data_IF_741070239448
#
_entry.id   IF_741070239448
#
_cell.length_a   1.000
_cell.length_b   1.000
_cell.length_c   1.000
_cell.angle_alpha   90.00
_cell.angle_beta   90.00
_cell.angle_gamma   90.00
#
_symmetry.space_group_name_H-M   'P 1'
#
loop_
_entity.id
_entity.type
_entity.pdbx_description
1 polymer ?
#
# COMPACT_ATOMS: atom_id res chain seq x y z
N UNK A 1 -9.00 25.62 -2.66
CA UNK A 1 -8.64 24.10 -2.84
C UNK A 1 -7.08 24.30 -3.67
N UNK A 2 -6.51 23.36 -3.29
CA UNK A 2 -5.24 23.41 -3.23
C UNK A 2 -5.05 21.82 -4.09
N UNK A 3 -4.24 21.42 -5.38
CA UNK A 3 -4.28 20.14 -5.75
C UNK A 3 -2.79 19.87 -5.65
N UNK A 4 -2.57 18.81 -5.16
CA UNK A 4 -0.84 17.98 -5.75
C UNK A 4 -0.68 16.27 -5.20
N UNK A 5 -0.02 16.18 -5.69
CA UNK A 5 0.83 14.84 -5.69
C UNK A 5 1.02 14.55 -3.87
N UNK A 6 0.22 13.02 -3.55
CA UNK A 6 1.12 12.82 -2.59
C UNK A 6 1.15 11.28 -2.22
N UNK A 7 2.04 11.08 -1.48
CA UNK A 7 1.46 9.62 -1.23
C UNK A 7 0.59 9.62 -0.30
N UNK A 8 -0.04 8.34 -0.18
CA UNK A 8 -1.41 8.31 0.97
C UNK A 8 -1.25 6.46 1.34
N UNK A 9 -0.93 6.79 2.62
CA UNK A 9 -1.20 5.40 3.17
C UNK A 9 -2.72 5.26 4.12
N UNK A 10 -3.29 3.96 3.65
CA UNK A 10 -4.38 3.57 4.66
C UNK A 10 -4.13 2.62 5.37
N UNK A 11 -4.44 2.47 6.78
CA UNK A 11 -4.37 1.56 7.30
C UNK A 11 -5.67 1.13 8.66
N UNK A 12 -5.85 0.08 8.50
CA UNK A 12 -7.04 -0.44 9.88
C UNK A 12 -6.47 -1.33 10.46
N UNK A 13 -7.09 -1.36 11.59
CA UNK A 13 -6.48 -2.62 12.95
C UNK A 13 -7.55 -3.63 12.51
N UNK A 14 -6.75 -4.74 12.34
CA UNK A 14 -7.60 -6.28 12.37
C UNK A 14 -7.87 -6.64 13.30
N UNK A 15 -9.85 -7.00 13.31
CA UNK A 15 -10.60 -7.43 14.62
C UNK A 15 -10.77 -6.70 15.27
N UNK A 16 -10.80 -5.04 15.53
CA UNK A 16 -10.70 -4.91 16.11
C UNK A 16 -12.44 -4.41 16.74
N UNK A 17 -13.22 -4.51 15.88
CA UNK A 17 -14.97 -4.56 16.03
C UNK A 17 -15.25 -5.53 16.88
N UNK A 18 -14.61 -6.79 16.45
CA UNK A 18 -14.73 -8.38 17.58
C UNK A 18 -13.80 -7.74 18.82
N UNK A 19 -13.18 -7.20 19.15
CA UNK A 19 -12.63 -6.77 20.65
C UNK A 19 -13.36 -5.58 21.45
N UNK A 20 -13.91 -4.74 20.32
CA UNK A 20 -15.06 -3.94 20.91
C UNK A 20 -16.25 -4.78 21.54
N UNK A 21 -16.47 -5.90 21.00
CA UNK A 21 -17.85 -6.62 21.40
C UNK A 21 -16.96 -7.12 22.73
N UNK A 22 -15.95 -8.01 22.65
CA UNK A 22 -15.45 -8.88 24.20
C UNK A 22 -14.79 -7.92 25.09
N UNK A 23 -14.72 -6.51 24.95
CA UNK A 23 -14.10 -5.55 25.82
C UNK A 23 -14.48 -4.12 25.52
N UNK A 24 -15.18 -3.71 25.59
CA UNK A 24 -16.07 -2.46 25.22
C UNK A 24 -14.68 -1.13 26.08
N UNK A 25 -14.52 -1.37 27.12
CA UNK A 25 -14.00 -0.46 27.90
C UNK A 25 -12.41 -0.81 27.24
N UNK A 26 -11.91 -1.72 27.69
CA UNK A 26 -10.38 -1.64 27.28
C UNK A 26 -9.76 -1.50 25.82
N UNK A 27 -10.60 -1.89 25.21
CA UNK A 27 -10.08 -1.52 23.51
C UNK A 27 -9.78 -0.54 23.13
N UNK A 28 -10.96 0.32 23.29
CA UNK A 28 -10.24 1.77 22.69
C UNK A 28 -9.39 2.88 24.05
N UNK A 29 -8.79 2.08 25.12
CA UNK A 29 -8.01 2.74 25.85
C UNK A 29 -6.65 1.85 25.13
N UNK A 30 -6.36 0.65 24.76
CA UNK A 30 -5.46 0.06 23.95
C UNK A 30 -5.31 0.31 22.85
N UNK A 31 -5.85 0.83 21.97
CA UNK A 31 -6.08 1.48 20.69
C UNK A 31 -5.52 3.08 20.71
N UNK A 32 -5.74 3.39 21.58
CA UNK A 32 -4.75 5.02 22.20
C UNK A 32 -3.54 4.57 22.24
N UNK A 33 -3.40 3.63 23.56
CA UNK A 33 -1.93 3.52 23.59
C UNK A 33 -1.17 2.78 22.46
N UNK A 34 -1.61 1.91 21.41
CA UNK A 34 -1.19 1.51 20.55
C UNK A 34 -1.03 3.00 19.33
N UNK A 35 -1.73 3.60 19.71
CA UNK A 35 -1.73 5.29 18.13
C UNK A 35 -0.82 6.15 19.14
N UNK A 36 -0.53 6.17 20.38
CA UNK A 36 0.43 7.47 20.78
C UNK A 36 1.93 6.29 20.81
N UNK A 37 2.17 4.90 21.12
CA UNK A 37 3.26 4.72 21.17
C UNK A 37 4.26 4.18 20.09
N UNK A 38 2.96 3.84 19.00
CA UNK A 38 3.79 3.19 17.75
C UNK A 38 3.36 4.09 16.58
N UNK A 39 2.27 4.63 16.45
CA UNK A 39 1.69 5.02 15.11
C UNK A 39 2.21 6.49 15.13
N UNK A 40 1.87 7.08 16.11
CA UNK A 40 2.06 8.53 15.79
C UNK A 40 3.53 8.70 16.00
N UNK A 41 4.76 8.07 16.82
CA UNK A 41 5.92 8.48 16.88
C UNK A 41 6.61 7.82 15.51
N UNK A 42 6.60 6.80 14.54
CA UNK A 42 7.02 6.27 13.26
C UNK A 42 5.99 7.60 11.99
N UNK A 43 5.24 7.61 12.24
CA UNK A 43 4.88 8.74 10.92
C UNK A 43 5.38 10.24 11.47
N UNK A 44 5.35 10.41 12.61
CA UNK A 44 6.41 12.25 13.37
C UNK A 44 7.83 11.64 12.33
N UNK A 45 8.38 10.47 12.73
CA UNK A 45 10.19 10.03 12.02
C UNK A 45 10.24 10.21 10.59
N UNK A 46 9.09 9.88 10.07
CA UNK A 46 8.66 9.54 8.29
C UNK A 46 8.06 10.39 7.84
N UNK A 47 8.06 12.05 8.43
CA UNK A 47 7.27 13.48 8.34
C UNK A 47 6.16 12.78 7.69
N UNK A 48 5.37 12.12 8.07
CA UNK A 48 3.50 11.86 7.58
C UNK A 48 2.94 12.64 8.51
N UNK A 49 1.85 13.02 7.66
CA UNK A 49 0.49 13.66 8.62
C UNK A 49 -0.68 13.23 8.85
N UNK A 50 -1.06 12.33 9.88
CA UNK A 50 -2.78 12.00 10.15
C UNK A 50 -3.54 12.72 9.83
N UNK A 51 -4.22 13.17 8.58
CA UNK A 51 -5.60 13.77 8.44
C UNK A 51 -6.63 13.55 8.55
N UNK A 52 -7.02 12.09 8.88
CA UNK A 52 -8.22 11.65 9.21
C UNK A 52 -8.06 10.09 10.18
N UNK A 53 -8.95 10.07 11.09
CA UNK A 53 -9.31 8.88 11.86
C UNK A 53 -10.40 8.47 11.57
N UNK A 54 -10.51 6.67 11.24
CA UNK A 54 -11.99 6.01 11.15
C UNK A 54 -12.17 5.19 12.30
N UNK A 55 -12.49 5.86 13.36
CA UNK A 55 -12.52 4.64 14.67
C UNK A 55 -10.96 3.85 14.73
N UNK A 56 -11.01 2.27 14.40
CA UNK A 56 -9.56 1.96 14.30
C UNK A 56 -8.73 1.63 13.07
N UNK A 57 -9.03 2.73 12.35
CA UNK A 57 -8.16 3.32 10.96
C UNK A 57 -7.69 4.45 11.03
N UNK A 58 -6.91 4.76 10.37
CA UNK A 58 -5.69 5.70 9.74
C UNK A 58 -5.77 6.33 8.14
N UNK A 59 -5.75 7.34 8.10
CA UNK A 59 -5.08 7.94 7.00
C UNK A 59 -4.21 9.01 6.67
N UNK A 60 -2.68 8.83 6.34
CA UNK A 60 -1.66 9.51 6.50
C UNK A 60 -1.31 10.09 5.32
N UNK A 61 -0.88 11.01 5.02
CA UNK A 61 -0.37 11.79 3.67
C UNK A 61 1.19 11.59 3.83
N UNK A 62 2.12 11.80 2.75
CA UNK A 62 3.37 12.11 2.83
C UNK A 62 3.66 12.66 1.55
N UNK A 63 4.19 13.60 1.51
CA UNK A 63 5.27 14.59 0.66
C UNK A 63 6.16 13.30 -0.57
N UNK A 64 6.97 12.15 0.25
CA UNK A 64 7.57 10.61 -0.30
C UNK A 64 7.37 9.97 -0.45
N UNK A 65 7.46 9.53 -1.50
CA UNK A 65 6.58 8.03 -1.69
C UNK A 65 7.24 6.73 -0.43
N UNK A 66 8.66 7.10 -0.79
CA UNK A 66 10.13 6.55 0.20
C UNK A 66 9.55 6.52 1.71
N UNK A 67 9.48 7.90 2.06
CA UNK A 67 8.72 8.39 3.22
C UNK A 67 7.57 7.32 3.64
N UNK A 68 6.90 7.60 3.12
CA UNK A 68 5.20 6.43 3.66
C UNK A 68 5.78 5.04 3.40
N UNK A 69 6.22 4.46 2.76
CA UNK A 69 6.60 2.88 2.40
C UNK A 69 7.59 2.67 3.80
N UNK A 70 8.42 3.75 4.24
CA UNK A 70 9.65 3.17 4.95
C UNK A 70 8.58 3.42 6.44
N UNK A 71 7.51 4.07 6.49
CA UNK A 71 6.85 4.45 7.60
C UNK A 71 5.93 3.53 7.97
N UNK A 72 5.47 2.82 6.71
CA UNK A 72 4.10 1.78 6.88
C UNK A 72 5.49 0.14 7.42
N UNK A 73 6.04 -0.23 6.78
CA UNK A 73 7.59 -0.99 7.07
C UNK A 73 7.83 -1.06 8.43
N UNK A 74 8.19 0.06 9.18
CA UNK A 74 8.11 0.68 10.57
C UNK A 74 7.19 0.35 11.46
N UNK A 75 5.91 1.23 11.34
CA UNK A 75 4.59 0.65 12.03
C UNK A 75 4.39 -0.70 12.16
N UNK A 76 4.29 -1.76 11.02
CA UNK A 76 3.90 -3.14 10.97
C UNK A 76 5.48 -3.60 11.71
N UNK A 77 6.77 -3.50 11.81
CA UNK A 77 7.52 -4.00 12.63
C UNK A 77 7.27 -3.53 14.39
N UNK A 78 7.15 -2.67 14.49
CA UNK A 78 6.81 -1.69 15.71
C UNK A 78 5.52 -2.84 16.17
N UNK A 79 4.57 -2.60 15.43
CA UNK A 79 2.92 -3.70 15.81
C UNK A 79 4.09 -5.12 16.42
N UNK A 80 4.28 -5.49 14.99
CA UNK A 80 4.96 -6.96 15.76
C UNK A 80 5.42 -7.03 16.77
N UNK A 81 6.83 -6.14 16.89
CA UNK A 81 7.72 -6.06 18.45
C UNK A 81 6.45 -6.37 19.75
N UNK A 82 5.08 -5.32 19.53
CA UNK A 82 4.17 -4.64 20.49
C UNK A 82 4.07 -6.05 20.76
N UNK A 83 3.39 -7.18 19.95
CA UNK A 83 2.18 -8.53 19.76
C UNK A 83 3.48 -9.34 20.59
N UNK A 84 4.53 -9.48 21.00
CA UNK A 84 5.61 -10.65 20.92
C UNK A 84 5.30 -11.35 22.32
N UNK A 85 4.58 -10.68 23.59
CA UNK A 85 4.04 -10.97 24.96
C UNK A 85 2.55 -10.73 24.90
N UNK A 86 1.81 -10.80 23.71
CA UNK A 86 0.65 -10.01 24.25
C UNK A 86 -0.44 -11.23 23.75
N UNK A 87 -1.41 -11.37 24.48
CA UNK A 87 -2.73 -11.86 24.06
C UNK A 87 -3.50 -11.55 22.98
N UNK A 88 -4.18 -12.33 22.40
CA UNK A 88 -4.71 -12.56 21.19
C UNK A 88 -5.74 -11.09 20.91
N UNK A 89 -6.39 -11.26 22.04
CA UNK A 89 -7.38 -9.76 21.95
C UNK A 89 -6.56 -8.17 22.68
N UNK A 90 -5.30 -8.45 22.85
CA UNK A 90 -4.33 -6.82 22.83
C UNK A 90 -3.36 -6.95 21.94
N UNK A 91 -3.23 -7.73 20.81
CA UNK A 91 -2.49 -7.37 19.39
C UNK A 91 -2.86 -6.27 18.75
N UNK A 92 -2.02 -5.58 18.31
CA UNK A 92 -1.64 -4.63 17.02
C UNK A 92 -1.30 -5.35 15.81
N UNK A 93 -2.75 -5.81 15.37
CA UNK A 93 -2.18 -6.35 13.66
C UNK A 93 -2.64 -5.21 12.86
N UNK A 94 -2.16 -4.61 11.85
CA UNK A 94 -2.60 -3.79 10.91
C UNK A 94 -2.87 -4.59 9.27
N UNK A 95 -3.69 -3.84 8.39
CA UNK A 95 -3.62 -4.13 7.18
C UNK A 95 -2.92 -2.51 6.18
N UNK A 96 -2.67 -2.65 5.63
CA UNK A 96 -2.54 -1.03 4.84
C UNK A 96 -2.66 -1.16 3.08
N UNK A 97 -2.49 -0.33 2.52
CA UNK A 97 -2.60 -0.05 1.52
C UNK A 97 -2.20 1.28 1.24
N UNK A 98 -1.30 1.66 0.46
CA UNK A 98 -0.48 2.90 -0.12
C UNK A 98 -0.66 3.13 -1.87
N UNK A 99 -0.92 4.33 -1.67
CA UNK A 99 -0.66 4.73 -3.23
C UNK A 99 -0.12 6.15 -3.49
N UNK A 100 0.00 6.72 -4.59
CA UNK A 100 0.28 7.53 -5.47
C UNK A 100 -0.55 8.05 -5.73
N UNK A 101 -0.90 9.83 -5.81
CA UNK A 101 -2.13 10.33 -6.74
C UNK A 101 -2.27 11.50 -6.45
N UNK A 102 -3.21 12.03 -7.32
CA UNK A 102 -3.79 13.83 -7.22
C UNK A 102 -5.04 13.52 -5.86
N UNK A 103 -4.26 14.81 -5.06
CA UNK A 103 -5.60 15.36 -3.72
C UNK A 103 -5.44 16.87 -4.12
N UNK A 104 -6.73 16.93 -3.17
CA UNK A 104 -7.10 18.37 -3.11
C UNK A 104 -7.20 18.16 -1.79
N UNK A 105 -6.35 19.35 -1.25
CA UNK A 105 -6.87 19.94 0.07
C UNK A 105 -8.02 20.69 0.55
N UNK A 106 -8.83 20.74 1.43
CA UNK A 106 -9.55 21.55 1.96
C UNK A 106 -9.61 21.81 3.69
N UNK A 107 -9.03 22.68 3.74
CA UNK A 107 -8.80 23.08 5.41
C UNK A 107 -7.74 21.98 5.77
N UNK A 108 -8.03 20.71 7.15
CA UNK A 108 -7.36 19.99 6.96
C UNK A 108 -7.26 18.00 6.27
N UNK A 109 -8.89 18.37 5.80
CA UNK A 109 -9.52 17.16 5.04
C UNK A 109 -8.62 17.51 4.08
N UNK A 110 -8.28 15.91 3.43
CA UNK A 110 -7.95 15.24 2.24
C UNK A 110 -8.91 14.70 1.29
N UNK A 111 -8.71 14.78 -0.23
CA UNK A 111 -10.23 14.66 -0.61
C UNK A 111 -8.72 13.79 -2.11
N UNK A 112 -9.82 12.84 -2.50
CA UNK A 112 -8.88 12.51 -4.04
C UNK A 112 -9.16 11.13 -4.47
N UNK A 113 -8.76 10.63 -5.60
CA UNK A 113 -8.55 9.32 -6.35
C UNK A 113 -7.83 8.69 -5.35
N UNK A 114 -6.18 9.51 -5.24
CA UNK A 114 -5.19 9.28 -4.76
C UNK A 114 -5.95 8.08 -3.53
N UNK A 115 -6.51 9.20 -2.64
CA UNK A 115 -6.84 8.47 -1.14
C UNK A 115 -7.96 7.66 -1.44
N UNK A 116 -8.85 7.02 -2.17
CA UNK A 116 -9.66 6.42 -2.58
C UNK A 116 -9.00 5.18 -2.70
N UNK A 117 -8.01 5.24 -3.85
CA UNK A 117 -7.02 3.48 -4.31
C UNK A 117 -6.72 3.20 -2.80
N UNK A 118 -5.91 3.95 -2.30
CA UNK A 118 -5.30 3.48 -0.67
C UNK A 118 -6.17 2.59 -0.23
N UNK A 119 -6.90 3.46 0.18
CA UNK A 119 -8.69 2.92 1.35
C UNK A 119 -9.39 1.39 0.56
N UNK A 120 -8.89 1.17 -0.39
CA UNK A 120 -9.39 0.11 -1.22
C UNK A 120 -8.58 -0.86 -1.30
N UNK A 121 -7.30 -0.64 -1.46
CA UNK A 121 -5.87 -1.62 -1.58
C UNK A 121 -5.64 -1.87 0.27
N UNK A 122 -5.86 -1.31 1.46
CA UNK A 122 -5.73 -1.44 2.50
C UNK A 122 -6.77 -3.05 3.32
N UNK A 123 -8.13 -3.18 2.73
CA UNK A 123 -9.19 -4.18 2.80
C UNK A 123 -8.46 -5.56 2.28
N UNK A 124 -7.72 -5.78 0.90
CA UNK A 124 -7.02 -6.70 0.16
C UNK A 124 -5.72 -7.14 0.56
N UNK A 125 -5.35 -6.12 1.84
CA UNK A 125 -4.31 -6.32 2.47
C UNK A 125 -4.81 -7.80 3.57
N UNK A 126 -3.37 -8.71 3.52
CA UNK A 126 -3.37 -9.76 4.34
C UNK A 126 -3.27 -8.87 5.95
N UNK A 127 -3.54 -9.79 7.03
CA UNK A 127 -2.87 -9.30 8.24
C UNK A 127 -1.65 -8.80 8.02
N UNK A 128 -1.24 -7.98 8.92
CA UNK A 128 0.10 -7.40 8.99
C UNK A 128 0.89 -7.07 7.48
N UNK A 129 0.06 -7.13 6.46
CA UNK A 129 0.44 -7.01 5.40
C UNK A 129 0.68 -5.57 5.07
N UNK A 130 1.46 -5.44 3.85
CA UNK A 130 0.82 -4.25 3.04
C UNK A 130 0.65 -3.96 1.50
N UNK A 131 -0.38 -3.60 1.01
CA UNK A 131 -0.42 -3.40 -0.46
C UNK A 131 0.30 -2.50 -0.59
N UNK A 132 0.82 -1.85 -2.27
CA UNK A 132 0.72 -1.26 -2.94
C UNK A 132 0.38 -1.05 -4.15
N UNK A 133 -0.19 0.42 -5.08
CA UNK A 133 -0.19 0.42 -6.35
C UNK A 133 0.73 0.59 -7.27
N UNK A 134 0.72 0.09 -7.96
CA UNK A 134 1.68 0.42 -9.50
C UNK A 134 2.49 1.87 -9.38
N UNK A 135 1.74 2.36 -9.18
CA UNK A 135 2.66 4.32 -8.81
C UNK A 135 3.46 4.26 -7.96
N UNK A 136 3.04 3.70 -6.86
CA UNK A 136 4.38 3.43 -5.85
C UNK A 136 5.71 2.41 -6.43
N UNK A 137 5.32 0.95 -7.38
CA UNK A 137 5.93 0.61 -7.26
C UNK A 137 6.84 0.89 -8.39
N UNK A 138 6.11 1.90 -9.79
CA UNK A 138 6.79 2.27 -10.41
C UNK A 138 7.84 3.76 -9.87
N UNK A 139 7.84 3.73 -8.97
CA UNK A 139 8.27 4.96 -8.31
C UNK A 139 9.54 4.56 -7.37
N UNK A 140 9.82 3.86 -6.30
CA UNK A 140 10.44 2.78 -5.77
C UNK A 140 11.46 1.37 -6.61
N UNK A 141 10.71 1.10 -7.48
CA UNK A 141 11.62 -0.05 -7.96
C UNK A 141 13.26 0.35 -8.34
N UNK A 142 14.12 -0.54 -8.19
CA UNK A 142 15.19 -0.21 -7.54
C UNK A 142 15.92 0.90 -6.51
N UNK A 143 14.78 1.41 -5.88
CA UNK A 143 15.68 2.50 -4.35
C UNK A 143 14.77 1.80 -3.67
N UNK A 144 14.58 0.99 -3.21
CA UNK A 144 14.33 0.71 -1.68
C UNK A 144 15.11 -1.16 -1.68
N UNK A 145 15.10 -1.52 -0.36
CA UNK A 145 15.45 -3.07 0.01
C UNK A 145 14.47 -4.19 0.16
N UNK A 146 13.10 -3.12 -0.22
CA UNK A 146 11.90 -4.11 0.16
C UNK A 146 11.63 -4.70 -1.64
N UNK A 147 11.09 -5.42 -1.68
CA UNK A 147 10.66 -6.77 -2.66
C UNK A 147 8.98 -6.04 -2.68
N UNK A 148 9.01 -6.47 -3.98
CA UNK A 148 7.10 -5.80 -4.68
C UNK A 148 7.10 -7.53 -5.15
N UNK A 149 6.24 -8.28 -4.57
CA UNK A 149 5.16 -9.40 -5.12
C UNK A 149 4.12 -8.59 -5.80
N UNK A 150 4.03 -9.02 -7.64
CA UNK A 150 2.80 -8.92 -7.88
C UNK A 150 1.53 -9.16 -7.83
N UNK A 151 0.33 -8.93 -7.43
CA UNK A 151 -0.83 -9.58 -7.44
C UNK A 151 -1.53 -9.96 -8.84
N UNK A 152 -1.15 -9.25 -9.02
CA UNK A 152 -1.86 -8.58 -10.77
C UNK A 152 -3.16 -8.12 -10.69
N UNK A 153 -3.72 -7.20 -11.43
CA UNK A 153 -4.89 -6.55 -11.35
C UNK A 153 -6.31 -6.77 -10.52
N UNK A 154 -6.40 -5.79 -9.99
CA UNK A 154 -7.22 -5.80 -8.78
C UNK A 154 -8.85 -4.80 -9.13
N UNK A 155 -9.95 -5.03 -9.10
CA UNK A 155 -11.36 -4.17 -9.11
C UNK A 155 -11.46 -3.44 -8.21
N UNK A 156 -11.06 -2.39 -7.84
CA UNK A 156 -11.53 -1.54 -6.78
C UNK A 156 -13.02 -0.92 -7.37
N UNK A 157 -13.92 -0.71 -6.41
CA UNK A 157 -15.15 -0.47 -6.37
C UNK A 157 -15.15 1.19 -6.23
N UNK A 158 -15.65 1.54 -7.54
CA UNK A 158 -16.02 2.83 -8.70
C UNK A 158 -14.73 3.22 -9.21
N UNK A 159 -13.76 2.40 -9.64
CA UNK A 159 -12.83 2.82 -10.71
C UNK A 159 -13.46 2.24 -11.84
N UNK A 160 -12.73 2.63 -12.65
CA UNK A 160 -13.33 2.72 -14.42
C UNK A 160 -12.01 1.07 -14.67
N UNK A 161 -11.01 1.60 -13.80
CA UNK A 161 -9.90 0.41 -14.46
C UNK A 161 -9.07 0.15 -13.39
N UNK A 162 -8.93 -1.35 -13.46
CA UNK A 162 -8.25 -2.42 -12.78
C UNK A 162 -6.87 -1.49 -12.31
N UNK A 163 -6.30 -1.42 -11.17
CA UNK A 163 -5.07 -0.76 -10.35
C UNK A 163 -4.33 -2.56 -10.34
N UNK A 164 -2.93 -2.30 -10.74
CA UNK A 164 -2.29 -3.40 -10.45
C UNK A 164 -1.36 -3.47 -9.05
N UNK A 165 -1.92 -3.92 -7.86
CA UNK A 165 -1.58 -4.13 -6.30
C UNK A 165 -0.58 -4.96 -6.70
N UNK A 166 0.77 -4.91 -5.72
CA UNK A 166 1.69 -5.51 -5.39
C UNK A 166 1.74 -5.62 -4.01
N UNK A 167 2.38 -6.66 -2.99
CA UNK A 167 2.64 -7.21 -1.77
C UNK A 167 4.18 -6.63 -1.56
N UNK A 168 4.33 -5.93 -0.02
CA UNK A 168 5.59 -5.65 0.20
C UNK A 168 5.99 -6.71 0.76
N UNK A 169 7.66 -6.87 0.52
CA UNK A 169 7.94 -7.78 1.67
C UNK A 169 9.50 -6.74 2.01
N UNK A 170 9.49 -6.93 3.14
CA UNK A 170 10.45 -6.16 4.04
C UNK A 170 11.96 -6.78 4.41
N UNK A 171 11.66 -7.51 4.07
CA UNK A 171 12.94 -9.14 4.10
C UNK A 171 13.67 -8.88 2.39
N UNK A 172 14.62 -8.37 2.50
CA UNK A 172 15.70 -8.64 1.17
C UNK A 172 15.69 -10.04 0.86
N UNK A 173 14.77 -10.53 -0.04
CA UNK A 173 15.13 -11.74 -0.84
C UNK A 173 16.50 -11.82 -1.07
N UNK A 174 17.13 -12.72 -0.45
CA UNK A 174 18.40 -12.75 -0.47
C UNK A 174 18.66 -13.41 -2.07
N UNK A 175 19.57 -12.45 -2.66
CA UNK A 175 19.42 -13.27 -4.45
C UNK A 175 20.12 -14.38 -4.30
N UNK A 176 19.24 -15.49 -4.12
CA UNK A 176 20.09 -16.59 -4.51
C UNK A 176 18.80 -17.63 -5.24
N UNK A 177 17.81 -17.46 -4.91
CA UNK A 177 16.49 -18.17 -6.08
C UNK A 177 15.52 -17.43 -6.44
N UNK A 178 15.31 -16.73 -7.36
CA UNK A 178 14.72 -16.01 -7.85
C UNK A 178 14.59 -16.82 -9.21
N UNK A 179 13.61 -17.51 -9.91
CA UNK A 179 13.67 -18.05 -11.05
C UNK A 179 12.69 -16.71 -11.94
N UNK A 180 13.92 -16.55 -12.67
CA UNK A 180 13.50 -15.26 -13.56
C UNK A 180 12.44 -15.78 -14.66
N UNK A 181 10.99 -15.27 -14.25
CA UNK A 181 10.08 -15.23 -15.37
C UNK A 181 10.74 -14.32 -16.01
N UNK A 182 10.38 -14.19 -17.61
CA UNK A 182 10.62 -13.29 -18.27
C UNK A 182 9.00 -13.47 -18.46
N UNK A 183 8.67 -11.75 -17.73
CA UNK A 183 6.86 -11.65 -18.73
C UNK A 183 6.93 -12.49 -20.01
N UNK A 184 5.87 -13.18 -20.21
CA UNK A 184 5.43 -13.68 -21.62
C UNK A 184 4.62 -12.55 -22.00
N UNK A 185 5.38 -11.42 -22.34
CA UNK A 185 4.89 -10.31 -23.26
C UNK A 185 4.63 -10.81 -24.95
N UNK A 186 3.26 -11.61 -25.09
CA UNK A 186 2.71 -12.18 -26.32
C UNK A 186 3.72 -11.41 -27.25
N UNK A 187 3.92 -12.51 -28.57
CA UNK A 187 4.70 -11.36 -29.67
C UNK A 187 3.57 -10.69 -30.52
N UNK A 188 4.42 -9.28 -30.58
CA UNK A 188 3.26 -8.72 -31.43
C UNK A 188 3.59 -9.67 -32.80
N UNK A 189 2.55 -10.04 -32.82
CA UNK A 189 2.26 -10.43 -34.92
C UNK A 189 2.37 -9.38 -35.67
N UNK A 190 3.87 -9.32 -35.75
CA UNK A 190 3.95 -8.64 -37.39
C UNK A 190 3.70 -9.44 -38.14
N UNK A 191 2.04 -9.29 -38.65
CA UNK A 191 1.90 -9.13 -39.97
C UNK A 191 2.68 -8.43 -41.20
N UNK A 192 3.81 -9.05 -41.86
CA UNK A 192 4.38 -8.88 -42.96
C UNK A 192 3.09 -8.84 -44.09
N UNK A 193 2.34 -8.35 -44.57
CA UNK A 193 1.87 -8.50 -45.67
C UNK A 193 2.93 -8.59 -46.76
N UNK A 194 2.99 -9.44 -47.23
CA UNK A 194 3.80 -9.89 -48.68
C UNK A 194 3.14 -9.09 -49.52
N UNK A 195 3.30 -8.42 -50.52
CA UNK A 195 3.05 -7.81 -51.53
C UNK A 195 3.63 -8.57 -52.74
N UNK A 196 3.29 -9.43 -53.76
CA UNK A 196 3.21 -10.22 -54.25
C UNK A 196 3.83 -9.34 -55.78
N UNK A 197 4.59 -9.27 -56.50
CA UNK A 197 4.99 -8.56 -57.75
C UNK A 197 5.81 -7.79 -57.90
N UNK A 198 6.94 -7.38 -58.52
CA UNK A 198 6.97 -7.75 -60.11
C UNK A 198 8.55 -7.75 -60.47
N UNK A 199 8.54 -8.80 -61.28
CA UNK A 199 9.04 -9.43 -62.24
C UNK A 199 9.75 -7.91 -63.18
N UNK A 200 10.74 -7.13 -62.98
CA UNK A 200 11.60 -7.03 -64.40
C UNK A 200 12.88 -7.58 -64.65
N UNK A 201 13.17 -8.08 -65.84
CA UNK A 201 14.46 -8.41 -66.19
C UNK A 201 15.13 -7.29 -66.59
N UNK A 202 16.23 -6.90 -66.37
CA UNK A 202 17.51 -6.67 -67.61
C UNK A 202 19.08 -6.94 -66.98
#
# INVERSE_FOLDING_TARGET
>A
MERRLAAILAADMVGFSRQMQDDEVRTPSNLRHIQSTIIDPEIAVWRGRIFKTTGDGFLVEFASPMDALEGAIAIQKAAAAHNENKDSGEQAVFRMGLNIGDIMLDGDDVFGDGVNIAAHLEPLASPGGILVADTVQDQLWNKTDAAFESLGPQNLKNMDAPIVAYLVRAEPVRPGLVSWHPRTCPPLRRTLRRSAGDLIRI
#
